data_IF_512139111541
#
_entry.id   IF_512139111541
#
_cell.length_a   1.000
_cell.length_b   1.000
_cell.length_c   1.000
_cell.angle_alpha   90.00
_cell.angle_beta   90.00
_cell.angle_gamma   90.00
#
_symmetry.space_group_name_H-M   'P 1'
#
loop_
_entity.id
_entity.type
_entity.pdbx_description
1 polymer ?
#
# COMPACT_ATOMS: atom_id res chain seq x y z
N UNK A 1 41.85 -5.17 -47.21
CA UNK A 1 41.66 -4.62 -45.96
C UNK A 1 40.49 -4.06 -46.04
N UNK A 2 39.13 -5.21 -46.20
CA UNK A 2 38.01 -5.22 -46.31
C UNK A 2 36.69 -5.01 -45.58
N UNK A 3 37.07 -5.18 -44.14
CA UNK A 3 36.46 -4.66 -42.76
C UNK A 3 35.88 -4.15 -42.43
N UNK A 4 36.57 -2.74 -42.97
CA UNK A 4 36.63 -1.20 -42.16
C UNK A 4 35.33 -0.33 -43.16
N UNK A 5 35.16 -0.84 -44.32
CA UNK A 5 34.21 -0.12 -44.86
C UNK A 5 32.64 -1.13 -45.32
N UNK A 6 32.75 -2.39 -44.64
CA UNK A 6 31.84 -2.98 -44.24
C UNK A 6 31.18 -2.46 -43.09
N UNK A 7 31.87 -2.27 -42.01
CA UNK A 7 31.47 -1.95 -40.83
C UNK A 7 30.76 -0.42 -40.76
N UNK A 8 31.46 0.58 -41.65
CA UNK A 8 30.55 2.01 -42.13
C UNK A 8 29.67 1.39 -42.83
N UNK A 9 29.10 0.99 -43.22
CA UNK A 9 28.26 0.80 -44.04
C UNK A 9 26.69 0.43 -43.48
N UNK A 10 27.23 -0.66 -42.63
CA UNK A 10 26.43 -1.45 -41.75
C UNK A 10 25.93 -0.09 -40.72
N UNK A 11 26.73 0.38 -40.38
CA UNK A 11 26.36 1.53 -39.28
C UNK A 11 25.07 2.87 -40.21
N UNK A 12 25.51 3.35 -41.01
CA UNK A 12 24.85 3.81 -42.36
C UNK A 12 23.82 3.77 -42.11
N UNK A 13 23.18 2.09 -42.66
CA UNK A 13 22.17 1.30 -42.57
C UNK A 13 20.93 1.64 -41.46
N UNK A 14 21.74 1.29 -39.96
CA UNK A 14 21.20 1.64 -39.18
C UNK A 14 20.39 3.01 -38.86
N UNK A 15 21.28 4.15 -39.34
CA UNK A 15 20.31 5.80 -39.31
C UNK A 15 19.30 5.81 -40.05
N UNK A 16 19.32 5.14 -41.35
CA UNK A 16 18.35 5.61 -42.14
C UNK A 16 17.52 4.60 -41.93
N UNK A 17 17.19 3.80 -41.06
CA UNK A 17 15.82 3.02 -40.65
C UNK A 17 14.52 3.98 -39.60
N UNK A 18 14.58 5.32 -39.52
CA UNK A 18 14.08 5.89 -38.50
C UNK A 18 12.98 6.56 -39.69
N UNK A 19 12.17 5.42 -39.91
CA UNK A 19 10.73 5.40 -40.89
C UNK A 19 9.50 4.97 -39.71
N UNK A 20 9.98 4.27 -39.04
CA UNK A 20 8.67 4.48 -38.36
C UNK A 20 8.69 4.99 -37.06
N UNK A 21 7.77 6.05 -37.73
CA UNK A 21 7.09 6.85 -36.32
C UNK A 21 6.82 5.84 -34.97
N UNK A 22 7.67 6.02 -33.96
CA UNK A 22 7.49 5.51 -32.76
C UNK A 22 6.35 6.55 -32.46
N UNK A 23 5.10 6.27 -32.42
CA UNK A 23 4.36 6.69 -31.64
C UNK A 23 4.93 5.86 -30.28
N UNK A 24 5.10 7.05 -29.42
CA UNK A 24 5.32 6.92 -27.85
C UNK A 24 3.63 6.47 -27.89
N UNK A 25 3.37 5.11 -27.72
CA UNK A 25 2.38 4.49 -27.10
C UNK A 25 2.97 4.83 -25.59
N UNK A 26 2.72 6.09 -25.36
CA UNK A 26 2.95 6.34 -23.49
C UNK A 26 1.64 5.16 -23.40
N UNK A 27 2.82 3.55 -22.86
CA UNK A 27 2.10 2.32 -22.30
C UNK A 27 2.29 3.50 -20.64
N UNK A 28 0.43 4.21 -20.38
CA UNK A 28 0.04 4.30 -19.44
C UNK A 28 -0.19 2.74 -17.96
N UNK A 29 1.95 2.39 -17.71
CA UNK A 29 1.46 1.71 -16.64
C UNK A 29 0.16 2.66 -15.82
N UNK A 30 -0.66 1.30 -15.67
CA UNK A 30 -1.74 1.83 -15.17
C UNK A 30 -1.31 2.13 -13.86
N UNK A 31 -1.62 3.26 -13.24
CA UNK A 31 -0.87 4.02 -12.36
C UNK A 31 -2.08 3.11 -11.37
N UNK A 32 -1.19 3.01 -10.40
CA UNK A 32 -1.92 1.63 -9.65
C UNK A 32 -3.31 2.00 -8.87
N UNK A 33 -4.20 1.43 -9.80
CA UNK A 33 -5.51 1.59 -9.93
C UNK A 33 -5.94 2.57 -8.28
N UNK A 34 -5.90 3.60 -8.69
CA UNK A 34 -6.34 4.28 -7.75
C UNK A 34 -7.52 4.13 -6.30
N UNK A 35 -6.03 3.98 -5.88
CA UNK A 35 -6.15 2.98 -4.49
C UNK A 35 -6.80 3.61 -3.22
N UNK A 36 -8.31 3.49 -3.29
CA UNK A 36 -8.90 4.25 -3.04
C UNK A 36 -8.77 4.86 -1.76
N UNK A 37 -8.28 6.03 -1.77
CA UNK A 37 -6.98 6.32 -0.61
C UNK A 37 -7.93 5.93 0.45
N UNK A 38 -7.12 4.63 0.79
CA UNK A 38 -7.32 4.10 2.31
C UNK A 38 -7.17 5.14 3.23
N UNK A 39 -8.41 5.31 3.78
CA UNK A 39 -8.77 5.85 5.33
C UNK A 39 -7.16 5.95 6.37
N UNK A 40 -7.07 6.44 6.96
CA UNK A 40 -5.78 6.54 7.68
C UNK A 40 -6.94 5.55 8.91
N UNK A 41 -5.77 5.24 10.02
CA UNK A 41 -6.78 4.34 10.51
C UNK A 41 -7.83 4.84 11.66
N UNK A 42 -6.96 6.00 11.95
CA UNK A 42 -7.61 7.26 12.67
C UNK A 42 -8.71 7.10 12.51
N UNK A 43 -9.38 7.78 11.00
CA UNK A 43 -10.26 8.15 10.37
C UNK A 43 -11.55 6.55 10.24
N UNK A 44 -10.82 5.76 11.18
CA UNK A 44 -11.89 4.37 10.78
C UNK A 44 -13.39 4.36 11.45
N UNK A 45 -14.28 4.15 10.79
CA UNK A 45 -15.70 4.05 11.86
C UNK A 45 -15.72 3.11 12.25
N UNK A 46 -16.09 2.30 13.15
CA UNK A 46 -16.73 0.84 14.01
C UNK A 46 -17.18 -0.17 12.87
N UNK A 47 -17.65 -0.28 11.56
CA UNK A 47 -17.79 -0.83 10.78
C UNK A 47 -16.34 -1.53 10.02
N UNK A 48 -15.93 -0.28 9.58
CA UNK A 48 -14.47 -0.77 8.78
C UNK A 48 -13.41 -1.18 9.75
N UNK A 49 -13.69 -1.06 11.51
CA UNK A 49 -12.85 -1.34 12.06
C UNK A 49 -12.93 -2.86 12.46
N UNK A 50 -14.33 -3.30 12.29
CA UNK A 50 -15.07 -4.68 12.42
C UNK A 50 -15.06 -5.51 10.94
N UNK A 51 -14.61 -4.74 10.01
CA UNK A 51 -14.30 -5.38 8.60
C UNK A 51 -13.10 -5.63 8.30
N UNK A 52 -12.06 -4.61 8.84
CA UNK A 52 -10.81 -5.24 8.94
C UNK A 52 -10.40 -6.50 10.00
N UNK A 53 -11.10 -6.02 10.99
CA UNK A 53 -10.36 -7.57 11.87
C UNK A 53 -11.14 -9.08 11.08
N UNK A 54 -12.45 -8.97 10.79
CA UNK A 54 -12.96 -9.70 10.03
C UNK A 54 -12.02 -10.95 8.42
N UNK A 55 -11.10 -9.31 8.29
CA UNK A 55 -10.73 -9.62 7.01
C UNK A 55 -9.28 -10.35 7.43
N UNK A 56 -8.46 -10.20 8.64
CA UNK A 56 -6.74 -10.53 9.14
C UNK A 56 -6.63 -12.02 9.02
N UNK A 57 -6.08 -12.46 8.51
CA UNK A 57 -5.37 -13.94 8.02
C UNK A 57 -6.59 -15.15 7.33
N UNK A 58 -6.80 -14.04 6.13
CA UNK A 58 -8.29 -14.64 5.47
C UNK A 58 -10.12 -15.20 6.60
N UNK A 59 -9.66 -14.15 7.63
CA UNK A 59 -11.07 -14.55 8.04
C UNK A 59 -11.13 -15.16 9.97
N UNK A 60 -9.59 -15.34 9.70
CA UNK A 60 -8.95 -16.81 11.15
C UNK A 60 -9.93 -15.88 12.24
N UNK A 61 -10.04 -14.22 12.28
CA UNK A 61 -10.58 -13.83 13.85
C UNK A 61 -11.78 -13.30 13.71
N UNK A 62 -12.43 -13.87 12.55
CA UNK A 62 -14.16 -13.29 12.58
C UNK A 62 -14.81 -13.63 13.29
N UNK A 63 -15.12 -14.71 13.98
CA UNK A 63 -15.49 -15.06 15.28
C UNK A 63 -15.27 -14.02 16.84
N UNK A 64 -14.45 -13.05 16.15
CA UNK A 64 -13.92 -11.86 18.10
C UNK A 64 -15.31 -10.63 17.42
N UNK A 65 -14.93 -10.82 16.07
CA UNK A 65 -15.96 -9.55 15.55
C UNK A 65 -16.75 -8.88 16.48
N UNK A 66 -17.81 -9.30 16.91
CA UNK A 66 -18.69 -9.88 17.89
C UNK A 66 -18.23 -8.57 19.00
N UNK A 67 -17.18 -8.72 19.64
CA UNK A 67 -16.88 -8.00 19.99
C UNK A 67 -15.55 -6.79 20.33
N UNK A 68 -15.86 -6.64 19.17
CA UNK A 68 -15.10 -5.33 18.79
C UNK A 68 -16.17 -4.37 17.56
N UNK A 69 -17.43 -4.53 17.66
CA UNK A 69 -18.61 -3.58 17.76
C UNK A 69 -18.65 -1.84 18.22
N UNK A 70 -17.98 -1.83 19.03
CA UNK A 70 -17.78 -0.76 19.54
C UNK A 70 -16.62 -0.15 19.96
N UNK A 71 -16.10 -0.55 19.35
CA UNK A 71 -14.28 0.50 18.99
C UNK A 71 -14.08 0.84 17.18
N UNK A 72 -13.51 1.91 17.62
CA UNK A 72 -13.48 2.75 16.36
C UNK A 72 -11.83 3.24 15.79
N UNK A 73 -11.59 3.87 14.95
CA UNK A 73 -9.85 3.37 14.38
C UNK A 73 -9.26 4.34 15.55
N UNK A 74 -10.10 5.24 16.53
CA UNK A 74 -9.12 6.08 17.52
C UNK A 74 -9.07 5.00 18.82
N UNK A 75 -9.79 4.24 19.15
CA UNK A 75 -9.80 3.29 20.07
C UNK A 75 -8.84 2.16 19.77
N UNK A 76 -8.77 1.92 18.28
CA UNK A 76 -8.50 0.76 17.66
C UNK A 76 -6.43 1.19 18.00
N UNK A 77 -6.29 2.50 18.14
CA UNK A 77 -4.89 2.79 17.82
C UNK A 77 -4.28 2.56 19.16
N UNK A 78 -5.18 2.56 20.42
CA UNK A 78 -4.89 2.97 21.60
C UNK A 78 -4.76 1.39 22.53
N UNK A 79 -5.26 0.81 21.42
CA UNK A 79 -5.10 -0.89 21.99
C UNK A 79 -3.61 -1.65 22.54
N UNK A 80 -4.00 -1.92 24.04
CA UNK A 80 -2.55 -2.70 24.32
C UNK A 80 -2.62 -4.05 24.19
N UNK A 81 -1.93 -5.10 24.14
CA UNK A 81 -1.83 -6.42 24.39
C UNK A 81 -2.94 -6.53 24.81
N UNK A 82 -2.64 -6.58 26.25
CA UNK A 82 -4.00 -7.26 27.26
C UNK A 82 -5.57 -7.23 26.85
N UNK A 83 -5.31 -6.10 26.18
CA UNK A 83 -7.08 -5.74 25.88
C UNK A 83 -7.67 -5.99 25.07
N UNK A 84 -6.58 -6.61 23.91
CA UNK A 84 -6.66 -7.50 22.47
C UNK A 84 -6.86 -8.83 22.95
N UNK A 85 -6.11 -9.34 23.98
CA UNK A 85 -6.04 -10.25 24.25
C UNK A 85 -8.10 -10.92 24.60
N UNK A 86 -8.30 -10.14 25.51
CA UNK A 86 -9.63 -9.66 25.83
C UNK A 86 -10.31 -10.14 25.13
N UNK A 87 -10.48 -9.03 23.91
CA UNK A 87 -11.23 -8.87 22.42
C UNK A 87 -11.22 -10.47 21.89
N UNK A 88 -10.13 -11.27 21.87
CA UNK A 88 -10.32 -12.42 21.72
C UNK A 88 -10.62 -13.60 22.69
N UNK A 89 -11.38 -13.34 23.74
CA UNK A 89 -11.69 -14.31 24.69
C UNK A 89 -10.35 -14.51 25.65
N UNK A 90 -9.50 -13.49 25.92
CA UNK A 90 -8.68 -14.21 26.96
C UNK A 90 -7.31 -15.54 25.94
N UNK A 91 -8.00 -15.67 24.38
CA UNK A 91 -7.04 -16.60 23.84
C UNK A 91 -5.37 -15.45 23.39
N UNK A 92 -4.58 -15.84 24.15
CA UNK A 92 -3.47 -15.30 24.07
C UNK A 92 -2.63 -15.42 23.06
N UNK A 93 -2.76 -17.00 22.05
CA UNK A 93 -2.01 -16.99 20.95
C UNK A 93 -3.00 -16.00 19.62
N UNK A 94 -4.37 -16.36 19.69
CA UNK A 94 -4.83 -15.48 18.69
C UNK A 94 -4.81 -13.62 19.04
N UNK A 95 -5.18 -13.16 20.13
CA UNK A 95 -4.86 -12.12 21.02
C UNK A 95 -3.24 -11.71 20.05
N UNK A 96 -2.13 -12.21 21.04
CA UNK A 96 -1.15 -11.65 20.20
C UNK A 96 -0.85 -11.59 18.45
N UNK A 97 -1.43 -12.03 18.04
CA UNK A 97 -1.27 -12.44 16.65
C UNK A 97 -1.90 -11.73 15.70
N UNK A 98 -3.10 -11.23 16.50
CA UNK A 98 -3.78 -9.82 16.23
C UNK A 98 -3.41 -8.13 15.89
N UNK A 99 -2.28 -8.96 17.44
CA UNK A 99 -1.83 -7.52 17.95
C UNK A 99 -0.58 -7.06 17.25
N UNK A 100 -0.13 -8.32 16.43
CA UNK A 100 1.04 -8.17 15.39
C UNK A 100 0.86 -7.35 14.50
N UNK A 101 -0.90 -7.98 13.63
CA UNK A 101 -1.00 -7.38 12.66
C UNK A 101 -1.39 -5.79 12.63
N UNK A 102 -2.24 -5.39 13.63
CA UNK A 102 -2.56 -4.22 14.14
C UNK A 102 -1.06 -3.47 14.19
N UNK A 103 0.04 -3.66 14.49
CA UNK A 103 1.55 -2.81 14.38
C UNK A 103 1.54 -3.04 13.51
N UNK A 104 1.82 -4.00 12.14
CA UNK A 104 2.23 -3.95 11.28
C UNK A 104 0.98 -2.80 10.50
N UNK A 105 -0.14 -3.07 10.69
CA UNK A 105 -1.00 -1.59 10.02
C UNK A 105 -0.91 -0.20 10.28
N UNK A 106 -0.30 -0.19 11.88
CA UNK A 106 -0.03 1.44 12.45
C UNK A 106 1.50 1.52 11.29
N UNK A 107 2.27 0.70 11.20
CA UNK A 107 3.83 1.16 10.53
C UNK A 107 3.34 1.31 9.34
N UNK A 108 2.15 1.04 8.44
CA UNK A 108 1.94 1.23 7.06
C UNK A 108 1.24 2.67 7.03
N UNK A 109 0.17 2.78 7.86
CA UNK A 109 -0.53 3.79 7.89
C UNK A 109 0.67 5.24 8.51
N UNK A 110 1.16 4.83 9.01
CA UNK A 110 2.44 5.93 9.53
C UNK A 110 3.29 6.61 8.45
N UNK A 111 3.60 5.36 7.61
CA UNK A 111 4.45 5.15 6.58
C UNK A 111 4.05 6.43 5.47
N UNK A 112 2.63 5.87 5.22
CA UNK A 112 1.45 6.33 4.08
C UNK A 112 1.71 8.33 4.34
N UNK A 113 1.34 8.24 6.03
CA UNK A 113 1.14 9.67 6.18
C UNK A 113 2.27 10.38 6.61
N UNK A 114 3.42 10.20 6.70
CA UNK A 114 5.03 10.74 6.58
C UNK A 114 5.26 11.23 4.73
N UNK A 115 4.77 10.20 3.61
CA UNK A 115 4.85 10.16 2.30
C UNK A 115 4.13 11.19 2.06
N UNK A 116 2.54 11.12 2.46
CA UNK A 116 1.91 12.44 2.24
C UNK A 116 2.29 13.78 2.54
N UNK A 117 2.46 13.83 3.93
CA UNK A 117 3.43 14.75 4.52
C UNK A 117 4.80 15.39 3.30
N UNK A 118 4.97 14.81 3.17
CA UNK A 118 6.42 14.64 1.77
C UNK A 118 6.15 15.44 0.49
N UNK A 119 5.11 14.86 -0.09
CA UNK A 119 4.65 15.47 -1.16
C UNK A 119 4.14 16.82 -1.06
N UNK A 120 3.38 17.01 -0.37
CA UNK A 120 2.71 18.26 0.34
C UNK A 120 4.03 19.38 0.26
N UNK A 121 5.10 19.15 1.14
CA UNK A 121 5.96 19.97 1.08
C UNK A 121 6.38 20.67 -0.33
N UNK A 122 6.68 18.88 -0.86
CA UNK A 122 7.30 19.24 -2.03
C UNK A 122 6.77 20.66 -3.25
N UNK A 123 5.48 20.18 -2.88
CA UNK A 123 4.20 21.01 -3.81
C UNK A 123 4.24 22.49 -3.36
N UNK A 124 4.24 22.81 -2.19
CA UNK A 124 4.51 23.91 -1.63
C UNK A 124 5.57 24.78 -2.25
N UNK A 125 6.88 24.09 -2.10
CA UNK A 125 7.87 24.81 -2.62
C UNK A 125 8.71 25.00 -4.19
N UNK A 126 7.62 24.02 -5.05
CA UNK A 126 7.19 24.36 -6.98
C UNK A 126 6.45 25.54 -7.10
N UNK A 127 6.14 26.31 -6.13
CA UNK A 127 4.57 27.59 -6.25
C UNK A 127 5.27 28.83 -5.80
#
# INVERSE_FOLDING_TARGET
>A
TEHTLHTLQYAAMMLSDDKGLIRKDKVEVPTASEESKAKAIKDWDVEEVAMWWSTLKRGLYAKYTANVKSIDGKQLLRLGLPRVIQLCNNNAIDGDAVFKCLQKEKATDDRADKERRARNSAVRKNK
#
